data_IF_339230284403
#
_entry.id   IF_339230284403
#
_cell.length_a   1.000
_cell.length_b   1.000
_cell.length_c   1.000
_cell.angle_alpha   90.00
_cell.angle_beta   90.00
_cell.angle_gamma   90.00
#
_symmetry.space_group_name_H-M   'P 1'
#
loop_
_entity.id
_entity.type
_entity.pdbx_description
1 polymer ?
#
# COMPACT_ATOMS: atom_id res chain seq x y z
N UNK A 1 -11.28 21.65 13.38
CA UNK A 1 -10.13 21.94 12.72
C UNK A 1 -9.67 20.63 11.34
N UNK A 2 -9.03 21.34 10.35
CA UNK A 2 -9.14 20.15 9.21
C UNK A 2 -7.77 19.23 9.44
N UNK A 3 -8.08 18.78 9.99
CA UNK A 3 -6.50 17.34 9.97
C UNK A 3 -6.39 16.77 8.37
N UNK A 4 -4.56 16.67 8.57
CA UNK A 4 -4.46 15.86 7.62
C UNK A 4 -3.97 14.26 7.84
N UNK A 5 -4.26 13.20 6.92
CA UNK A 5 -3.91 11.77 7.11
C UNK A 5 -3.12 11.46 6.19
N UNK A 6 -2.17 10.26 6.74
CA UNK A 6 -1.30 9.68 6.03
C UNK A 6 -1.69 8.12 6.04
N UNK A 7 -1.59 7.67 4.32
CA UNK A 7 -2.25 6.52 3.63
C UNK A 7 -0.73 5.34 4.09
N UNK A 8 -1.48 4.36 4.44
CA UNK A 8 0.41 3.36 4.27
C UNK A 8 -0.95 2.11 3.52
N UNK A 9 0.25 1.42 2.94
CA UNK A 9 -0.55 0.49 2.21
C UNK A 9 0.02 -0.90 3.08
N UNK A 10 -0.62 -2.14 3.29
CA UNK A 10 -0.10 -3.05 4.48
C UNK A 10 -0.51 -4.29 3.38
N UNK A 11 0.39 -5.29 3.68
CA UNK A 11 1.22 -6.39 2.75
C UNK A 11 1.36 -7.36 3.83
N UNK A 12 0.58 -8.65 3.72
CA UNK A 12 1.33 -9.96 4.40
C UNK A 12 1.10 -11.03 3.25
N UNK A 13 2.35 -11.67 3.22
CA UNK A 13 2.89 -12.75 2.33
C UNK A 13 3.82 -13.86 2.77
N UNK A 14 3.67 -14.73 2.23
CA UNK A 14 4.37 -15.66 2.72
C UNK A 14 6.18 -15.22 2.45
N UNK A 15 7.11 -16.01 2.75
CA UNK A 15 8.30 -15.49 2.58
C UNK A 15 9.20 -16.48 1.72
N UNK A 16 8.06 -17.22 0.64
CA UNK A 16 8.15 -17.98 -0.69
C UNK A 16 8.15 -16.91 -1.61
N UNK A 17 7.54 -16.11 -1.42
CA UNK A 17 7.33 -14.59 -2.35
C UNK A 17 8.04 -14.45 -3.24
N UNK A 18 8.17 -14.20 -4.26
CA UNK A 18 9.73 -14.82 -5.33
C UNK A 18 10.09 -13.38 -5.73
N UNK A 19 9.31 -12.49 -5.67
CA UNK A 19 9.86 -11.28 -6.32
C UNK A 19 10.47 -10.32 -4.68
N UNK A 20 11.07 -9.28 -5.13
CA UNK A 20 11.78 -7.99 -4.34
C UNK A 20 10.50 -7.31 -4.12
N UNK A 21 9.71 -7.14 -4.85
CA UNK A 21 9.11 -5.81 -4.83
C UNK A 21 7.59 -6.27 -5.20
N UNK A 22 6.61 -5.41 -4.77
CA UNK A 22 5.07 -5.63 -5.24
C UNK A 22 4.98 -4.34 -6.16
N UNK A 23 4.60 -3.69 -7.57
CA UNK A 23 4.11 -2.77 -8.33
C UNK A 23 2.66 -2.74 -7.80
N UNK A 24 2.15 -0.86 -7.64
CA UNK A 24 0.80 -1.31 -7.33
C UNK A 24 0.47 0.36 -7.83
N UNK A 25 -0.58 0.36 -8.13
CA UNK A 25 -1.55 1.52 -8.62
C UNK A 25 -2.15 1.69 -7.44
N UNK A 26 -2.23 2.76 -7.03
CA UNK A 26 -3.26 3.78 -5.88
C UNK A 26 -3.94 4.95 -5.92
N UNK A 27 -4.94 4.73 -6.46
CA UNK A 27 -5.76 5.66 -6.90
C UNK A 27 -7.08 6.23 -5.92
N UNK A 28 -6.69 7.84 -5.65
CA UNK A 28 -8.08 7.87 -4.81
C UNK A 28 -8.69 9.25 -5.23
N UNK A 29 -10.22 8.58 -5.47
CA UNK A 29 -11.33 9.59 -6.23
C UNK A 29 -11.72 10.13 -4.43
N UNK A 30 -11.81 11.33 -4.48
CA UNK A 30 -11.96 12.58 -3.79
C UNK A 30 -13.85 13.06 -3.87
N UNK A 31 -14.66 12.84 -2.66
CA UNK A 31 -15.97 13.56 -3.47
C UNK A 31 -16.29 14.77 -4.33
N UNK A 32 -15.42 15.64 -4.66
CA UNK A 32 -15.85 16.83 -5.55
C UNK A 32 -15.53 15.65 -6.93
N UNK A 33 -15.04 14.62 -7.10
CA UNK A 33 -14.77 13.82 -8.21
C UNK A 33 -13.53 13.94 -8.96
N UNK A 34 -12.51 14.93 -8.30
CA UNK A 34 -11.29 14.53 -8.70
C UNK A 34 -10.36 13.43 -8.31
N UNK A 35 -9.37 12.74 -9.30
CA UNK A 35 -9.01 11.82 -8.69
C UNK A 35 -7.60 12.00 -8.81
N UNK A 36 -6.44 11.11 -8.13
CA UNK A 36 -5.20 11.12 -7.73
C UNK A 36 -4.90 9.82 -7.97
N UNK A 37 -4.06 9.72 -8.85
CA UNK A 37 -3.03 7.96 -9.07
C UNK A 37 -1.89 8.52 -8.67
N UNK A 38 -1.41 7.15 -8.52
CA UNK A 38 0.43 7.21 -8.49
C UNK A 38 0.26 5.94 -8.25
N UNK A 39 1.68 5.79 -9.19
CA UNK A 39 2.38 4.13 -9.16
C UNK A 39 3.35 3.98 -7.88
N UNK A 40 3.38 3.03 -7.03
CA UNK A 40 4.55 2.43 -6.16
C UNK A 40 5.40 0.85 -6.35
N UNK A 41 6.73 1.24 -6.53
CA UNK A 41 7.23 0.36 -6.79
C UNK A 41 7.68 -0.47 -4.65
N UNK A 42 6.91 -1.14 -4.42
CA UNK A 42 6.86 -1.37 -3.23
C UNK A 42 7.51 -2.43 -2.65
N UNK A 43 8.95 -2.15 -2.29
CA UNK A 43 10.35 -3.07 -1.94
C UNK A 43 10.21 -3.91 -0.72
N UNK A 44 10.12 -5.23 -0.56
CA UNK A 44 9.21 -6.08 0.51
C UNK A 44 10.85 -6.98 0.44
N UNK A 45 11.93 -7.00 0.10
CA UNK A 45 13.40 -7.80 0.41
C UNK A 45 14.12 -6.64 -0.08
N UNK A 46 15.50 -6.58 0.89
CA UNK A 46 16.83 -5.75 0.27
C UNK A 46 17.76 -6.95 -0.71
N UNK A 47 18.47 -6.27 -1.13
CA UNK A 47 19.42 -6.67 -2.12
C UNK A 47 20.14 -8.52 -1.62
N UNK A 48 20.27 -8.73 -0.26
CA UNK A 48 20.64 -9.93 0.41
C UNK A 48 19.55 -11.21 0.39
N UNK A 49 17.96 -10.39 0.20
CA UNK A 49 16.64 -11.11 -0.13
C UNK A 49 16.25 -11.37 1.81
N UNK A 50 16.77 -10.74 2.69
CA UNK A 50 15.99 -10.38 3.96
C UNK A 50 14.90 -9.46 3.79
N UNK A 51 13.28 -9.94 4.12
CA UNK A 51 12.28 -9.09 4.23
C UNK A 51 12.73 -8.18 4.76
N UNK A 52 11.99 -7.02 4.55
CA UNK A 52 11.38 -5.44 5.65
C UNK A 52 9.87 -6.13 6.06
N UNK A 53 9.85 -5.14 7.29
CA UNK A 53 8.54 -5.90 8.20
C UNK A 53 9.18 -6.42 9.38
N UNK A 54 8.26 -7.68 9.63
CA UNK A 54 7.71 -8.10 10.57
C UNK A 54 8.02 -9.44 9.91
N UNK A 55 8.44 -10.84 10.37
CA UNK A 55 8.68 -11.53 9.92
C UNK A 55 8.51 -12.94 10.76
N UNK A 56 6.99 -13.28 10.81
CA UNK A 56 6.94 -14.63 11.99
C UNK A 56 6.71 -15.78 11.20
N UNK A 57 7.49 -16.77 10.91
CA UNK A 57 7.38 -18.25 10.68
C UNK A 57 7.42 -18.60 9.05
N UNK A 58 6.64 -18.31 8.78
CA UNK A 58 6.95 -18.91 6.94
C UNK A 58 5.80 -17.43 6.77
N UNK A 59 5.88 -16.52 7.38
CA UNK A 59 4.98 -14.96 6.87
C UNK A 59 5.47 -13.79 7.03
N UNK A 60 5.38 -12.84 5.93
CA UNK A 60 6.30 -11.28 6.43
C UNK A 60 5.40 -10.64 6.65
N UNK A 61 4.82 -9.46 7.15
CA UNK A 61 4.46 -8.33 7.28
C UNK A 61 4.80 -6.93 7.23
N UNK A 62 4.16 -6.35 6.39
CA UNK A 62 5.03 -4.94 6.14
C UNK A 62 4.08 -3.89 5.88
N UNK A 63 3.74 -2.78 6.72
CA UNK A 63 3.45 -1.28 6.28
C UNK A 63 4.50 -0.34 5.68
N UNK A 64 3.57 0.11 4.62
CA UNK A 64 4.58 0.70 3.51
C UNK A 64 3.78 2.41 3.07
N UNK A 65 4.39 3.34 3.86
CA UNK A 65 3.33 4.69 3.41
C UNK A 65 3.29 5.07 2.05
N UNK A 66 2.02 5.18 1.59
CA UNK A 66 1.93 5.76 0.83
C UNK A 66 1.70 7.21 -0.05
N UNK A 67 1.41 8.10 1.26
CA UNK A 67 1.03 9.27 1.21
C UNK A 67 1.17 9.87 2.22
N UNK A 68 1.82 10.85 2.53
CA UNK A 68 1.42 11.69 3.67
C UNK A 68 1.24 13.09 3.70
N UNK A 69 0.35 13.37 4.73
CA UNK A 69 -0.55 14.67 5.45
C UNK A 69 -1.74 14.78 3.88
N UNK A 70 -2.35 14.26 3.77
CA UNK A 70 -3.29 14.56 2.42
C UNK A 70 -4.41 14.80 3.51
N UNK A 71 -4.59 16.11 3.06
CA UNK A 71 -5.72 16.61 3.51
C UNK A 71 -7.04 16.54 2.79
N UNK A 72 -8.25 16.26 3.41
CA UNK A 72 -9.78 16.13 3.05
C UNK A 72 -10.46 17.18 2.66
N UNK A 73 -10.60 18.39 2.12
CA UNK A 73 -10.93 19.70 1.96
C UNK A 73 -12.54 19.90 1.94
N UNK A 74 -13.20 18.46 1.52
CA UNK A 74 -14.59 18.65 2.13
C UNK A 74 -15.29 17.29 2.70
N UNK A 75 -15.74 17.26 3.14
CA UNK A 75 -16.67 15.91 3.79
C UNK A 75 -17.55 15.20 2.36
N UNK A 76 -17.49 13.46 2.34
CA UNK A 76 -18.57 13.30 1.40
C UNK A 76 -17.65 11.77 1.21
N UNK A 77 -18.10 10.69 0.70
CA UNK A 77 -17.25 9.72 0.13
C UNK A 77 -16.19 10.12 -0.55
N UNK A 78 -15.03 9.14 -0.22
CA UNK A 78 -13.65 8.95 -0.81
C UNK A 78 -13.52 7.52 -1.15
N UNK A 79 -13.65 7.13 -2.12
CA UNK A 79 -12.97 5.72 -2.84
C UNK A 79 -11.46 5.51 -3.00
N UNK A 80 -11.01 4.33 -2.54
CA UNK A 80 -9.55 3.85 -2.93
C UNK A 80 -9.73 3.21 -3.43
N UNK A 81 -8.72 2.86 -4.93
CA UNK A 81 -8.62 1.64 -5.60
C UNK A 81 -7.13 1.34 -5.39
N UNK A 82 -6.65 0.12 -5.06
CA UNK A 82 -5.55 -0.14 -5.04
C UNK A 82 -5.31 -1.98 -6.60
N UNK A 83 -4.52 -1.42 -7.57
CA UNK A 83 -4.49 -2.28 -8.38
C UNK A 83 -3.06 -2.80 -8.74
N UNK A 84 -2.96 -3.91 -8.40
CA UNK A 84 -1.77 -5.01 -8.95
C UNK A 84 -1.21 -4.72 -10.38
N UNK A 85 0.00 -4.30 -10.60
CA UNK A 85 0.71 -3.59 -11.70
C UNK A 85 1.84 -4.66 -12.20
N UNK A 86 1.89 -5.92 -11.25
CA UNK A 86 3.24 -6.83 -11.58
C UNK A 86 2.63 -7.26 -12.62
N UNK A 87 4.12 -7.75 -13.82
CA UNK A 87 3.76 -8.00 -15.07
C UNK A 87 3.37 -9.64 -15.02
N UNK A 88 2.73 -10.27 -14.53
CA UNK A 88 2.35 -11.39 -14.43
C UNK A 88 0.56 -11.47 -13.91
N UNK A 89 0.34 -12.68 -14.66
CA UNK A 89 -1.15 -13.16 -14.18
C UNK A 89 -1.55 -13.05 -13.15
N UNK A 90 -0.63 -13.71 -12.08
CA UNK A 90 -1.01 -13.95 -10.53
C UNK A 90 0.44 -13.52 -9.77
N UNK A 91 0.24 -13.14 -8.85
CA UNK A 91 0.81 -12.34 -7.96
C UNK A 91 1.27 -13.40 -6.69
N UNK A 92 1.41 -14.56 -7.12
CA UNK A 92 1.49 -16.03 -5.72
C UNK A 92 2.29 -15.47 -4.63
N UNK A 93 1.20 -15.88 -3.43
CA UNK A 93 2.30 -15.49 -2.37
C UNK A 93 1.43 -14.24 -1.38
N UNK A 94 0.98 -13.31 -1.69
CA UNK A 94 -0.04 -12.55 -0.90
C UNK A 94 -0.65 -13.08 0.02
N UNK A 95 -0.53 -13.17 0.82
CA UNK A 95 -2.08 -13.51 2.04
C UNK A 95 -2.94 -12.20 1.92
N UNK A 96 -2.70 -11.03 2.33
CA UNK A 96 -3.55 -9.88 2.75
C UNK A 96 -3.30 -9.02 2.37
N UNK A 97 -3.75 -7.92 2.06
CA UNK A 97 -3.64 -6.50 1.30
C UNK A 97 -4.61 -5.50 2.49
N UNK A 98 -4.08 -4.49 2.80
CA UNK A 98 -4.78 -3.55 3.64
C UNK A 98 -4.44 -2.06 3.25
N UNK A 99 -5.15 -1.05 3.76
CA UNK A 99 -5.13 -0.02 3.90
C UNK A 99 -5.19 1.12 5.02
N UNK A 100 -3.79 1.31 5.25
CA UNK A 100 -4.71 2.06 7.19
C UNK A 100 -4.29 3.87 6.38
N UNK A 101 -5.48 4.44 7.07
CA UNK A 101 -6.05 5.92 7.25
C UNK A 101 -5.79 6.01 8.50
N UNK A 102 -4.31 7.13 8.84
CA UNK A 102 -4.35 8.03 9.91
C UNK A 102 -3.92 9.04 9.52
N UNK A 103 -4.84 9.59 11.17
CA UNK A 103 -4.24 11.17 11.68
C UNK A 103 -3.11 11.46 11.47
N UNK A 104 -3.07 12.51 10.71
CA UNK A 104 -1.47 12.95 10.67
C UNK A 104 -0.89 13.60 12.28
N UNK A 105 -0.06 13.34 12.87
CA UNK A 105 0.67 14.46 13.64
C UNK A 105 0.53 15.57 13.89
#
# INVERSE_FOLDING_TARGET
IKSNYNFYFTIKHITQYPYKNLIINFTIHTHSGEFRTMDYDLNLKDNKGNFFGETTGDTCYISLLLRKNFLFNKKGICKFEISNLMPKIETQGIMEVGLIVEKSD
#
